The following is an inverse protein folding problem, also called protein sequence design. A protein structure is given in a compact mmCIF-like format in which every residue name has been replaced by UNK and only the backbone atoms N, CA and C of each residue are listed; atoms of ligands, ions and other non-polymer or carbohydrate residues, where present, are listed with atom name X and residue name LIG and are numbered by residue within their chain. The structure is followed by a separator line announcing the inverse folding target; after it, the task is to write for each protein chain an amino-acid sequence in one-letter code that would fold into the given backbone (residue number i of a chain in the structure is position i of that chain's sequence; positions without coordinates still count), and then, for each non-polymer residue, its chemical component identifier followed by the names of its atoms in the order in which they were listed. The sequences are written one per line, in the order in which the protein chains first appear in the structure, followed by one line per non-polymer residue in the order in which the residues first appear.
data_IF_437594586253
#
_entry.id   IF_437594586253
#
_cell.length_a   1.000
_cell.length_b   1.000
_cell.length_c   1.000
_cell.angle_alpha   90.00
_cell.angle_beta   90.00
_cell.angle_gamma   90.00
#
_symmetry.space_group_name_H-M   'P 1'
#
loop_
_entity.id
_entity.type
_entity.pdbx_description
1 polymer ?
#
# COMPACT_ATOMS: atom_id res chain seq x y z
N UNK A 1 33.03 -25.16 56.57
CA UNK A 1 32.86 -23.40 55.77
C UNK A 1 31.99 -23.54 55.07
N UNK A 2 31.22 -21.65 55.28
CA UNK A 2 29.78 -21.56 55.26
C UNK A 2 29.45 -21.44 53.60
N UNK A 3 28.30 -22.29 53.19
CA UNK A 3 28.07 -21.84 51.46
C UNK A 3 27.00 -20.81 51.43
N UNK A 4 26.63 -20.29 52.47
CA UNK A 4 25.39 -19.17 52.84
C UNK A 4 26.30 -18.21 52.36
N UNK A 5 26.79 -17.80 52.87
CA UNK A 5 27.91 -16.60 52.13
C UNK A 5 28.29 -16.35 50.42
N UNK A 6 28.43 -17.14 49.59
CA UNK A 6 28.29 -17.40 48.05
C UNK A 6 27.29 -16.59 47.51
N UNK A 7 25.94 -17.45 48.07
CA UNK A 7 24.80 -16.76 47.14
C UNK A 7 24.34 -15.69 47.71
N UNK A 8 24.64 -15.11 48.35
CA UNK A 8 23.93 -14.00 49.22
C UNK A 8 24.82 -12.55 48.68
N UNK A 9 25.91 -12.82 48.47
CA UNK A 9 26.43 -11.51 47.24
C UNK A 9 26.25 -11.68 46.05
N UNK A 10 25.29 -12.09 45.16
CA UNK A 10 24.74 -12.47 44.02
C UNK A 10 23.52 -12.21 44.28
N UNK A 11 23.01 -11.48 44.65
CA UNK A 11 21.63 -10.80 44.99
C UNK A 11 22.01 -9.56 44.86
N UNK A 12 22.71 -8.39 43.98
CA UNK A 12 22.80 -7.43 43.95
C UNK A 12 21.51 -6.81 44.17
N UNK A 13 21.32 -6.76 45.43
CA UNK A 13 20.01 -5.61 45.71
C UNK A 13 20.09 -4.16 44.14
N UNK A 14 19.59 -4.37 43.44
CA UNK A 14 19.33 -2.92 42.49
C UNK A 14 18.15 -2.01 43.87
N UNK A 15 19.10 -0.64 43.96
CA UNK A 15 18.25 -0.11 44.93
C UNK A 15 16.51 0.06 43.88
N UNK A 16 15.77 0.53 44.99
CA UNK A 16 14.18 0.71 44.34
C UNK A 16 14.20 1.98 43.40
N UNK A 17 15.48 2.83 43.44
CA UNK A 17 15.32 3.45 42.15
C UNK A 17 16.14 3.51 41.16
N UNK A 18 17.10 2.82 41.30
CA UNK A 18 17.36 2.17 40.57
C UNK A 18 16.92 1.18 39.38
N UNK A 19 16.23 0.60 40.17
CA UNK A 19 15.10 -0.52 39.38
C UNK A 19 14.29 0.02 38.78
N UNK A 20 13.83 0.97 39.25
CA UNK A 20 13.02 1.36 38.52
C UNK A 20 13.58 2.34 37.19
N UNK A 21 14.36 3.14 37.25
CA UNK A 21 15.57 3.75 36.30
C UNK A 21 15.46 2.80 35.19
N UNK A 22 15.75 1.67 35.20
CA UNK A 22 16.49 0.30 34.46
C UNK A 22 15.12 0.17 33.77
N UNK A 23 13.72 0.03 34.38
CA UNK A 23 12.93 -0.53 34.00
C UNK A 23 12.07 0.40 32.80
N UNK A 24 12.02 1.47 33.34
CA UNK A 24 11.61 2.67 32.53
C UNK A 24 12.59 3.22 31.59
N UNK A 25 13.66 3.01 31.36
CA UNK A 25 14.73 2.98 30.28
C UNK A 25 14.56 1.93 29.07
N UNK A 26 14.12 0.25 29.85
CA UNK A 26 14.11 0.19 28.64
C UNK A 26 12.59 -0.40 27.91
N UNK A 27 11.61 0.00 28.59
CA UNK A 27 10.37 0.50 28.47
C UNK A 27 10.23 1.48 27.42
N UNK A 28 10.47 2.68 27.68
CA UNK A 28 10.78 3.60 26.81
C UNK A 28 11.22 3.58 25.15
N UNK A 29 12.82 2.27 25.64
CA UNK A 29 13.40 1.91 23.92
C UNK A 29 12.36 1.16 23.25
N UNK A 30 11.91 0.21 23.81
CA UNK A 30 10.89 -0.33 23.15
C UNK A 30 9.74 -0.06 22.74
N UNK A 31 8.98 0.72 23.36
CA UNK A 31 8.00 1.93 22.88
C UNK A 31 7.95 2.65 21.53
N UNK A 32 9.52 3.14 21.68
CA UNK A 32 9.73 4.09 20.29
C UNK A 32 10.08 3.51 19.62
N UNK A 33 11.04 2.08 19.41
CA UNK A 33 11.39 1.64 18.72
C UNK A 33 10.18 0.56 17.68
N UNK A 34 8.88 0.26 18.33
CA UNK A 34 8.27 -0.15 18.04
C UNK A 34 6.91 0.59 17.44
N UNK A 35 7.01 2.05 18.16
CA UNK A 35 6.25 3.32 16.98
C UNK A 35 6.81 3.81 16.04
N UNK A 36 7.97 3.27 15.96
CA UNK A 36 8.86 3.40 14.39
C UNK A 36 8.50 3.00 13.48
N UNK A 37 8.36 1.18 13.66
CA UNK A 37 8.70 -0.04 12.76
C UNK A 37 6.09 0.14 12.91
N UNK A 38 5.51 0.22 13.20
CA UNK A 38 4.45 0.59 13.24
C UNK A 38 4.15 1.75 12.09
N UNK A 39 4.61 3.10 12.17
CA UNK A 39 3.96 3.80 11.54
C UNK A 39 5.06 3.56 10.02
N UNK A 40 5.88 3.09 10.12
CA UNK A 40 6.74 2.46 9.19
C UNK A 40 5.79 1.26 8.46
N UNK A 41 5.35 0.59 9.06
CA UNK A 41 4.60 -0.35 7.90
C UNK A 41 3.06 0.39 7.45
N UNK A 42 2.48 1.21 8.41
CA UNK A 42 1.70 2.07 7.59
C UNK A 42 1.91 2.54 6.39
N UNK A 43 2.98 2.83 6.10
CA UNK A 43 3.30 3.50 4.64
C UNK A 43 3.51 2.58 4.02
N UNK A 44 3.87 1.35 4.59
CA UNK A 44 4.08 0.34 3.20
C UNK A 44 2.91 -0.62 2.79
N UNK A 45 1.83 -0.53 3.80
CA UNK A 45 0.56 -0.31 3.28
C UNK A 45 -0.16 0.92 2.37
N UNK A 46 0.51 0.83 1.11
CA UNK A 46 0.52 1.83 -0.08
C UNK A 46 -1.02 1.84 -0.07
N UNK A 47 -1.74 3.03 -0.42
CA UNK A 47 -3.26 3.54 -0.92
C UNK A 47 -3.55 2.78 -2.41
N UNK A 48 -4.16 1.98 -2.13
CA UNK A 48 -4.98 1.47 -3.37
C UNK A 48 -5.95 2.37 -4.07
N UNK A 49 -5.37 2.77 -5.59
CA UNK A 49 -6.40 3.12 -6.47
C UNK A 49 -7.50 2.58 -6.23
N UNK A 50 -8.74 3.52 -6.10
CA UNK A 50 -9.82 3.34 -5.94
C UNK A 50 -10.60 4.40 -6.64
N UNK A 51 -11.41 3.83 -7.63
CA UNK A 51 -12.29 4.75 -8.94
C UNK A 51 -13.29 4.11 -9.45
N UNK A 52 -14.42 4.35 -9.75
CA UNK A 52 -15.38 3.97 -10.18
C UNK A 52 -15.35 3.54 -11.66
N UNK A 53 -15.42 2.49 -12.06
CA UNK A 53 -15.38 2.89 -13.68
C UNK A 53 -16.41 1.76 -14.02
N UNK A 54 -17.24 2.18 -15.21
CA UNK A 54 -18.07 1.74 -15.87
C UNK A 54 -17.29 0.66 -17.30
N UNK A 55 -17.36 -0.66 -17.87
CA UNK A 55 -16.71 -1.14 -18.98
C UNK A 55 -18.01 -1.41 -20.12
N UNK A 56 -17.98 -1.30 -21.16
CA UNK A 56 -18.46 -1.87 -22.13
C UNK A 56 -17.54 -2.72 -22.92
N UNK A 57 -18.36 -3.94 -23.14
CA UNK A 57 -16.82 -4.88 -23.33
C UNK A 57 -17.82 -5.17 -24.86
N UNK A 58 -17.25 -5.29 -26.02
CA UNK A 58 -17.36 -5.89 -27.55
C UNK A 58 -16.46 -6.93 -27.73
N UNK A 59 -16.69 -7.46 -29.21
CA UNK A 59 -15.90 -8.59 -29.49
C UNK A 59 -14.60 -7.89 -29.60
N UNK A 60 -14.46 -6.60 -30.36
CA UNK A 60 -13.02 -6.17 -31.14
C UNK A 60 -12.56 -5.29 -30.05
N UNK A 61 -13.57 -4.31 -29.36
CA UNK A 61 -12.95 -2.94 -28.36
C UNK A 61 -13.92 -3.08 -27.39
N UNK A 62 -13.55 -2.49 -26.01
CA UNK A 62 -13.78 -2.07 -24.83
C UNK A 62 -13.42 -0.42 -24.65
N UNK A 63 -14.97 0.12 -24.29
CA UNK A 63 -15.38 1.35 -24.07
C UNK A 63 -15.12 1.41 -22.01
N UNK A 64 -14.20 2.42 -21.69
CA UNK A 64 -14.11 2.48 -20.23
C UNK A 64 -14.61 3.96 -19.64
N UNK A 65 -15.42 3.90 -18.89
CA UNK A 65 -15.92 5.30 -18.94
C UNK A 65 -16.00 5.48 -16.99
N UNK A 66 -15.20 6.53 -16.83
CA UNK A 66 -15.17 7.20 -15.72
C UNK A 66 -16.53 7.57 -14.67
N UNK A 67 -16.85 7.06 -13.91
CA UNK A 67 -18.24 7.27 -13.48
C UNK A 67 -17.83 7.85 -11.96
N UNK A 68 -16.71 7.30 -11.03
CA UNK A 68 -15.94 8.00 -10.13
C UNK A 68 -14.90 8.14 -9.47
N UNK A 69 -14.00 9.60 -9.36
CA UNK A 69 -12.81 9.91 -9.55
C UNK A 69 -12.23 8.96 -7.94
N UNK A 70 -12.81 8.57 -6.81
CA UNK A 70 -12.17 8.45 -5.94
C UNK A 70 -10.81 9.11 -5.47
N UNK A 71 -10.47 8.15 -4.82
CA UNK A 71 -8.85 8.71 -4.64
C UNK A 71 -7.64 8.74 -5.50
N UNK A 72 -7.79 8.37 -6.83
CA UNK A 72 -6.98 8.83 -8.04
C UNK A 72 -7.22 10.39 -9.00
N UNK A 73 -5.87 10.56 -9.30
CA UNK A 73 -5.87 11.40 -10.28
C UNK A 73 -6.25 11.30 -11.38
N UNK A 74 -5.99 10.42 -12.15
CA UNK A 74 -6.43 9.93 -13.87
C UNK A 74 -6.30 8.43 -13.46
N UNK A 75 -7.15 8.38 -14.21
CA UNK A 75 -7.02 6.87 -15.02
C UNK A 75 -6.35 6.34 -16.51
N UNK A 76 -5.35 5.71 -16.19
CA UNK A 76 -4.72 5.47 -17.42
C UNK A 76 -5.46 3.75 -18.29
N UNK A 77 -5.82 3.86 -19.44
CA UNK A 77 -6.18 2.27 -19.90
C UNK A 77 -5.16 1.73 -20.98
N UNK A 78 -4.79 0.99 -20.90
CA UNK A 78 -3.59 -0.02 -21.90
C UNK A 78 -3.93 -1.24 -22.33
N UNK A 79 -3.68 -1.78 -22.94
CA UNK A 79 -3.33 -3.38 -23.34
C UNK A 79 -2.03 -3.70 -22.10
N UNK A 80 -2.37 -4.87 -22.01
CA UNK A 80 -1.09 -5.75 -21.15
C UNK A 80 0.19 -6.06 -21.54
N UNK A 81 0.67 -5.60 -23.19
CA UNK A 81 1.58 -5.11 -23.87
C UNK A 81 2.31 -4.16 -23.20
N UNK A 82 1.72 -3.03 -22.69
CA UNK A 82 2.38 -1.87 -22.55
C UNK A 82 2.85 -1.22 -23.78
N UNK A 83 2.23 -0.85 -24.59
CA UNK A 83 2.77 -0.06 -26.15
C UNK A 83 2.06 1.21 -25.81
N UNK A 84 2.29 1.86 -25.46
CA UNK A 84 2.12 3.20 -25.27
C UNK A 84 1.57 3.99 -26.15
N UNK A 85 1.63 3.19 -28.02
CA UNK A 85 0.75 3.37 -28.78
C UNK A 85 -1.24 3.42 -28.62
N UNK A 86 -1.42 2.63 -27.60
CA UNK A 86 -2.60 2.38 -27.20
C UNK A 86 -3.05 2.59 -25.83
N UNK A 87 -2.63 3.28 -25.44
CA UNK A 87 -2.89 4.02 -23.76
C UNK A 87 -4.24 5.22 -23.65
N UNK A 88 -5.15 5.33 -23.26
CA UNK A 88 -5.75 6.16 -23.38
C UNK A 88 -5.86 6.62 -21.56
N UNK A 89 -5.93 8.30 -21.59
CA UNK A 89 -5.93 8.30 -19.82
C UNK A 89 -7.57 9.27 -19.94
N UNK A 90 -7.80 8.97 -19.06
CA UNK A 90 -8.97 9.71 -18.53
C UNK A 90 -8.82 10.41 -17.55
N UNK A 91 -9.41 11.77 -17.62
CA UNK A 91 -9.33 12.52 -16.22
C UNK A 91 -10.17 13.51 -15.64
N UNK A 92 -11.30 13.51 -16.33
CA UNK A 92 -12.67 13.86 -16.12
C UNK A 92 -13.74 12.85 -16.08
N UNK A 93 -14.37 12.73 -14.65
CA UNK A 93 -15.42 12.38 -14.40
C UNK A 93 -16.98 12.17 -15.80
N UNK A 94 -17.30 11.41 -16.41
CA UNK A 94 -18.19 11.12 -17.42
C UNK A 94 -17.19 10.95 -19.05
N UNK A 95 -16.11 11.36 -18.72
CA UNK A 95 -15.09 10.80 -20.02
C UNK A 95 -14.98 8.96 -20.33
N UNK A 96 -15.41 8.69 -21.53
CA UNK A 96 -15.44 7.71 -22.04
C UNK A 96 -13.86 7.08 -23.10
N UNK A 97 -13.31 6.29 -23.05
CA UNK A 97 -11.97 5.90 -24.22
C UNK A 97 -12.52 5.08 -24.28
N UNK A 98 -12.63 4.16 -25.72
CA UNK A 98 -12.15 3.26 -26.47
C UNK A 98 -11.09 2.54 -26.35
N UNK A 99 -10.55 1.08 -26.10
CA UNK A 99 -9.42 0.58 -26.88
C UNK A 99 -9.80 -0.63 -27.60
N UNK A 100 -9.30 -0.88 -28.65
CA UNK A 100 -9.07 -2.40 -28.60
C UNK A 100 -8.42 -3.33 -28.56
N UNK A 101 -8.43 -4.75 -28.00
CA UNK A 101 -7.71 -5.95 -27.67
C UNK A 101 -6.80 -6.37 -28.35
N UNK A 102 -6.55 -6.44 -29.79
CA UNK A 102 -5.24 -6.25 -30.53
C UNK A 102 -4.65 -7.67 -30.00
N UNK A 103 -5.59 -8.57 -29.47
CA UNK A 103 -4.97 -9.74 -28.95
C UNK A 103 -4.71 -10.03 -27.74
N UNK A 104 -4.52 -8.76 -26.50
CA UNK A 104 -4.38 -9.11 -25.33
C UNK A 104 -5.85 -8.35 -24.48
N UNK A 105 -5.52 -8.51 -23.44
CA UNK A 105 -6.19 -8.12 -22.40
C UNK A 105 -6.00 -6.40 -21.99
N UNK A 106 -7.08 -5.76 -21.53
CA UNK A 106 -7.24 -3.89 -21.33
C UNK A 106 -6.85 -4.17 -19.86
N UNK A 107 -5.87 -3.35 -19.34
CA UNK A 107 -6.00 -3.13 -17.84
C UNK A 107 -6.73 -0.98 -17.65
N UNK A 108 -7.16 -1.52 -16.35
CA UNK A 108 -7.43 0.07 -15.91
C UNK A 108 -6.43 -0.37 -14.98
N UNK A 109 -5.94 1.29 -14.64
CA UNK A 109 -5.09 1.60 -14.12
C UNK A 109 -4.93 2.86 -13.24
N UNK A 110 -5.40 2.85 -12.21
CA UNK A 110 -5.27 4.45 -11.15
C UNK A 110 -4.13 4.47 -11.18
N UNK A 111 -3.85 6.13 -11.01
CA UNK A 111 -3.10 6.65 -10.70
C UNK A 111 -3.23 7.80 -9.70
N UNK A 112 -2.65 7.40 -8.14
CA UNK A 112 -2.84 7.95 -7.43
C UNK A 112 -1.62 9.46 -7.24
N UNK A 113 -2.04 10.27 -6.34
CA UNK A 113 -1.52 11.70 -6.41
C UNK A 113 0.26 11.69 -5.45
N UNK A 114 0.56 10.67 -5.31
CA UNK A 114 1.81 10.20 -4.99
C UNK A 114 2.76 9.54 -6.21
N UNK A 115 1.80 9.31 -7.33
CA UNK A 115 2.32 8.91 -8.67
C UNK A 115 2.19 7.28 -8.27
N UNK A 116 1.68 6.56 -7.71
CA UNK A 116 1.92 5.09 -7.20
C UNK A 116 0.50 4.59 -8.21
N UNK A 117 0.74 3.64 -9.10
CA UNK A 117 0.01 3.16 -10.37
C UNK A 117 -0.82 1.83 -9.45
N UNK A 118 -2.05 1.92 -9.46
CA UNK A 118 -2.07 -0.03 -9.24
C UNK A 118 -3.46 0.01 -10.22
N UNK A 119 -4.01 -1.12 -10.67
CA UNK A 119 -4.59 -1.49 -11.24
C UNK A 119 -6.04 -2.10 -11.11
N UNK A 120 -7.11 -1.43 -11.08
CA UNK A 120 -8.35 -1.30 -10.54
C UNK A 120 -8.94 -2.40 -11.27
N UNK A 121 -8.94 -2.64 -12.78
CA UNK A 121 -9.58 -3.71 -13.10
C UNK A 121 -9.18 -4.31 -14.54
N UNK A 122 -9.28 -5.40 -14.91
CA UNK A 122 -8.45 -6.17 -16.03
C UNK A 122 -9.71 -6.49 -16.59
N UNK A 123 -9.74 -6.25 -18.07
CA UNK A 123 -10.84 -6.80 -19.00
C UNK A 123 -10.45 -8.21 -19.76
N UNK A 124 -10.73 -8.96 -20.02
CA UNK A 124 -10.23 -10.28 -20.42
C UNK A 124 -10.74 -9.99 -22.18
N UNK A 125 -10.30 -10.09 -23.25
CA UNK A 125 -10.62 -10.38 -24.40
C UNK A 125 -11.59 -11.16 -24.41
N UNK A 126 -12.24 -11.07 -25.42
CA UNK A 126 -13.80 -12.06 -26.16
C UNK A 126 -12.62 -13.73 -26.12
#
# INVERSE_FOLDING_TARGET
MNLKAAFQDSERAVSPVIGVILMVAITVILAAVIGTFVLGLGDSLGQNANAGVSVDKTDTDATVTLVDKGNVQELNVTNTNGTAAGSKTLTNVGESKSLGFDGNDIQVIGVLPDGTETVIRTIEKP
#
